data_IF_720838705831
#
_entry.id   IF_720838705831
#
_cell.length_a   1.000
_cell.length_b   1.000
_cell.length_c   1.000
_cell.angle_alpha   90.00
_cell.angle_beta   90.00
_cell.angle_gamma   90.00
#
_symmetry.space_group_name_H-M   'P 1'
#
loop_
_entity.id
_entity.type
_entity.pdbx_description
1 polymer ?
#
# COMPACT_ATOMS: atom_id res chain seq x y z
N UNK A 1 14.10 45.09 -2.93
CA UNK A 1 13.60 44.26 -3.31
C UNK A 1 13.93 43.00 -4.12
N UNK A 2 14.18 42.11 -3.34
CA UNK A 2 13.85 40.13 -4.00
C UNK A 2 12.97 40.01 -4.26
N UNK A 3 12.84 40.39 -5.79
CA UNK A 3 11.46 39.35 -6.13
C UNK A 3 11.87 38.10 -6.83
N UNK A 4 11.85 37.11 -5.98
CA UNK A 4 12.16 35.60 -5.89
C UNK A 4 10.65 35.53 -7.21
N UNK A 5 11.13 35.21 -8.33
CA UNK A 5 10.09 34.71 -9.11
C UNK A 5 9.85 32.90 -9.07
N UNK A 6 8.73 32.75 -8.24
CA UNK A 6 8.74 31.48 -8.18
C UNK A 6 8.06 30.87 -9.15
N UNK A 7 9.00 30.23 -9.79
CA UNK A 7 8.15 28.89 -11.15
C UNK A 7 7.18 28.38 -10.78
N UNK A 8 6.18 28.38 -11.10
CA UNK A 8 5.00 27.46 -10.62
C UNK A 8 5.36 26.24 -11.41
N UNK A 9 5.69 25.45 -10.70
CA UNK A 9 5.46 23.57 -10.82
C UNK A 9 4.69 23.03 -11.74
N UNK A 10 4.26 23.20 -13.15
CA UNK A 10 3.20 22.62 -13.43
C UNK A 10 2.89 21.70 -13.05
N UNK A 11 1.93 20.95 -12.88
CA UNK A 11 1.62 19.91 -12.91
C UNK A 11 1.60 18.43 -13.60
N UNK A 12 2.06 17.69 -13.10
CA UNK A 12 2.42 16.06 -13.96
C UNK A 12 1.09 15.91 -14.96
N UNK A 13 1.25 15.90 -16.77
CA UNK A 13 0.40 15.50 -17.13
C UNK A 13 -0.33 13.97 -17.03
N UNK A 14 -1.26 13.16 -17.21
CA UNK A 14 -2.02 12.36 -16.85
C UNK A 14 -1.24 11.03 -17.66
N UNK A 15 -0.77 11.16 -18.77
CA UNK A 15 -0.22 10.43 -19.81
C UNK A 15 0.93 9.90 -19.54
N UNK A 16 1.56 11.56 -19.06
CA UNK A 16 3.46 11.40 -18.27
C UNK A 16 3.36 10.62 -17.19
N UNK A 17 1.98 10.44 -16.33
CA UNK A 17 2.25 9.67 -14.76
C UNK A 17 1.78 8.47 -15.11
N UNK A 18 1.13 7.46 -16.34
CA UNK A 18 0.52 6.28 -16.72
C UNK A 18 1.55 5.86 -17.28
N UNK A 19 2.41 6.41 -18.15
CA UNK A 19 3.33 6.40 -18.86
C UNK A 19 4.96 5.96 -17.56
N UNK A 20 5.20 6.49 -16.70
CA UNK A 20 6.17 6.61 -15.84
C UNK A 20 5.59 4.86 -14.79
N UNK A 21 4.26 4.48 -14.45
CA UNK A 21 4.22 3.97 -13.93
C UNK A 21 3.78 2.28 -14.92
N UNK A 22 3.65 2.45 -16.19
CA UNK A 22 3.28 1.10 -16.82
C UNK A 22 5.27 1.22 -17.34
N UNK A 23 6.11 1.89 -17.41
CA UNK A 23 7.30 1.43 -16.92
C UNK A 23 7.99 0.52 -15.93
N UNK A 24 7.52 1.09 -15.01
CA UNK A 24 7.37 0.30 -13.34
C UNK A 24 6.66 -1.05 -13.88
N UNK A 25 5.36 -1.04 -14.19
CA UNK A 25 5.03 -2.16 -14.48
C UNK A 25 5.54 -3.35 -15.14
N UNK A 26 5.96 -3.00 -16.27
CA UNK A 26 6.92 -3.93 -17.30
C UNK A 26 8.54 -4.25 -16.77
N UNK A 27 8.88 -3.11 -16.01
CA UNK A 27 10.34 -3.65 -15.68
C UNK A 27 10.45 -4.26 -14.57
N UNK A 28 9.84 -4.40 -13.57
CA UNK A 28 9.02 -5.34 -12.60
C UNK A 28 8.59 -6.86 -12.72
N UNK A 29 7.93 -6.77 -13.40
CA UNK A 29 6.64 -8.01 -14.03
C UNK A 29 5.65 -7.84 -13.35
N UNK A 30 5.44 -6.88 -13.14
CA UNK A 30 4.15 -6.31 -11.92
C UNK A 30 2.86 -7.39 -12.17
N UNK A 31 2.63 -6.99 -13.69
CA UNK A 31 1.28 -8.02 -14.09
C UNK A 31 2.11 -8.99 -15.39
N UNK A 32 1.23 -9.99 -15.56
CA UNK A 32 2.02 -10.84 -16.24
C UNK A 32 1.05 -12.49 -16.59
N UNK A 33 0.78 -12.67 -17.76
CA UNK A 33 -0.35 -13.33 -18.50
C UNK A 33 -0.59 -14.05 -17.20
N UNK A 34 -1.75 -14.56 -17.52
CA UNK A 34 -2.96 -15.28 -16.41
C UNK A 34 -2.70 -15.04 -15.05
N UNK A 35 -2.60 -14.01 -14.65
CA UNK A 35 -2.60 -13.24 -13.26
C UNK A 35 -4.01 -13.07 -12.98
N UNK A 36 -4.65 -13.30 -11.37
CA UNK A 36 -5.61 -12.61 -10.55
C UNK A 36 -4.87 -11.86 -9.46
N UNK A 37 -4.92 -10.65 -10.14
CA UNK A 37 -4.41 -9.24 -9.19
C UNK A 37 -5.99 -8.76 -8.42
N UNK A 38 -5.18 -9.03 -6.98
CA UNK A 38 -6.83 -7.97 -6.37
C UNK A 38 -5.82 -6.57 -6.38
N UNK A 39 -6.37 -5.64 -5.92
CA UNK A 39 -6.03 -4.22 -5.55
C UNK A 39 -6.46 -3.83 -4.31
N UNK A 40 -5.79 -3.31 -3.34
CA UNK A 40 -6.37 -3.14 -1.79
C UNK A 40 -6.62 -1.74 -1.92
N UNK A 41 -8.05 -1.33 -1.54
CA UNK A 41 -8.72 0.02 -2.09
C UNK A 41 -8.99 0.35 -0.65
N UNK A 42 -8.58 1.50 0.04
CA UNK A 42 -8.17 2.10 1.16
C UNK A 42 -9.77 3.40 0.90
N UNK A 43 -9.69 3.57 -0.48
CA UNK A 43 -10.92 4.82 -0.44
C UNK A 43 -10.04 6.25 -1.14
N UNK A 44 -8.62 6.05 -0.69
CA UNK A 44 -7.56 6.73 -0.78
C UNK A 44 -7.00 7.24 -2.35
N UNK A 45 -6.88 8.15 -2.36
CA UNK A 45 -6.00 8.37 -4.56
C UNK A 45 -4.81 7.52 -4.76
N UNK A 46 -4.20 7.26 -3.54
CA UNK A 46 -3.20 6.21 -3.44
C UNK A 46 -3.51 4.72 -4.27
N UNK A 47 -4.53 4.19 -3.18
CA UNK A 47 -4.92 3.15 -4.31
C UNK A 47 -5.67 3.02 -4.99
N UNK A 48 -6.44 4.26 -5.37
CA UNK A 48 -7.25 4.27 -6.74
C UNK A 48 -6.23 4.39 -8.02
N UNK A 49 -5.50 5.60 -7.82
CA UNK A 49 -4.18 5.45 -9.26
C UNK A 49 -3.28 4.07 -9.13
N UNK A 50 -3.25 3.02 -8.15
CA UNK A 50 -2.56 1.81 -8.49
C UNK A 50 -3.97 0.97 -9.19
N UNK A 51 -4.80 1.31 -8.95
CA UNK A 51 -6.33 0.21 -9.69
C UNK A 51 -6.00 0.79 -11.21
N UNK A 52 -6.38 2.18 -11.23
CA UNK A 52 -6.42 3.01 -12.92
C UNK A 52 -5.17 2.49 -13.22
N UNK A 53 -4.20 2.67 -13.01
CA UNK A 53 -2.60 2.57 -13.55
C UNK A 53 -2.46 1.35 -13.98
N UNK A 54 -2.93 0.05 -13.42
CA UNK A 54 -3.34 -1.42 -13.64
C UNK A 54 -4.55 -1.46 -14.43
N UNK A 55 -5.23 -0.89 -14.48
CA UNK A 55 -6.46 -1.03 -15.34
C UNK A 55 -5.66 -0.87 -16.60
N UNK A 56 -5.56 0.41 -16.50
CA UNK A 56 -4.89 1.11 -18.10
C UNK A 56 -3.64 0.33 -18.68
N UNK A 57 -2.66 -0.57 -18.02
CA UNK A 57 -1.55 -1.27 -18.49
C UNK A 57 -2.28 -2.27 -19.13
N UNK A 58 -3.29 -2.94 -17.95
CA UNK A 58 -3.82 -4.40 -18.90
C UNK A 58 -4.55 -4.03 -20.21
N UNK A 59 -4.94 -3.20 -20.29
CA UNK A 59 -5.65 -3.20 -21.60
C UNK A 59 -5.17 -2.04 -22.60
N UNK A 60 -3.98 -1.42 -22.13
CA UNK A 60 -3.04 -0.86 -23.33
C UNK A 60 -2.34 -2.05 -24.10
N UNK A 61 -2.11 -3.11 -22.96
CA UNK A 61 -0.88 -4.50 -23.27
C UNK A 61 -1.59 -5.71 -23.81
N UNK A 62 -3.08 -5.57 -23.57
CA UNK A 62 -3.94 -6.74 -24.12
C UNK A 62 -3.23 -8.23 -23.51
N UNK A 63 -2.74 -7.95 -21.77
CA UNK A 63 -2.65 -8.98 -21.12
C UNK A 63 -3.58 -9.68 -20.17
N UNK A 64 -3.33 -11.17 -20.45
CA UNK A 64 -4.71 -11.62 -20.05
C UNK A 64 -4.34 -12.16 -18.49
N UNK A 65 -5.12 -11.19 -17.98
CA UNK A 65 -5.04 -10.86 -16.07
C UNK A 65 -6.71 -10.43 -15.70
N UNK A 66 -6.93 -10.93 -15.01
CA UNK A 66 -8.32 -10.56 -14.15
C UNK A 66 -7.88 -9.60 -12.71
N UNK A 67 -8.63 -8.81 -13.12
CA UNK A 67 -7.85 -7.18 -11.52
C UNK A 67 -9.45 -7.17 -10.86
N UNK A 68 -9.44 -7.37 -9.96
CA UNK A 68 -10.29 -7.39 -9.22
C UNK A 68 -10.46 -6.08 -7.71
N UNK A 69 -11.09 -5.11 -7.27
CA UNK A 69 -10.93 -4.38 -6.18
C UNK A 69 -11.24 -5.15 -4.55
N UNK A 70 -10.32 -4.50 -4.19
CA UNK A 70 -10.52 -5.23 -2.57
C UNK A 70 -11.17 -4.12 -1.45
N UNK A 71 -12.01 -4.64 -0.98
CA UNK A 71 -11.93 -3.51 0.26
C UNK A 71 -12.24 -3.67 1.53
N UNK A 72 -11.59 -3.38 2.78
CA UNK A 72 -11.94 -4.35 3.93
C UNK A 72 -12.41 -3.05 4.56
N UNK A 73 -14.09 -3.35 4.84
CA UNK A 73 -14.82 -2.63 6.17
C UNK A 73 -14.53 -2.82 7.49
N UNK A 74 -13.66 -2.28 8.26
CA UNK A 74 -13.07 -2.55 9.91
C UNK A 74 -13.89 -2.15 11.02
N UNK A 75 -15.80 -1.53 10.11
CA UNK A 75 -16.51 -1.65 10.59
C UNK A 75 -17.05 0.19 11.66
N UNK A 76 -15.99 0.75 11.11
CA UNK A 76 -16.30 2.29 11.35
C UNK A 76 -17.26 2.75 10.99
N UNK A 77 -18.27 3.74 11.57
CA UNK A 77 -19.05 4.74 11.29
C UNK A 77 -18.83 5.42 9.80
N UNK A 78 -18.53 5.35 8.57
CA UNK A 78 -18.27 5.83 7.28
C UNK A 78 -18.58 5.38 6.11
N UNK A 79 -20.03 5.33 5.95
CA UNK A 79 -20.20 4.59 4.59
C UNK A 79 -19.91 5.82 3.52
N UNK A 80 -19.33 6.78 3.60
CA UNK A 80 -18.88 7.58 2.05
C UNK A 80 -17.36 6.67 1.77
N UNK A 81 -16.80 6.03 2.66
CA UNK A 81 -15.69 5.39 2.20
C UNK A 81 -15.75 4.22 1.11
N UNK A 82 -16.64 3.48 1.27
CA UNK A 82 -17.13 2.44 0.72
C UNK A 82 -18.27 3.39 -1.13
N UNK A 83 -18.41 3.94 -0.63
CA UNK A 83 -19.11 4.82 -1.57
C UNK A 83 -18.50 4.88 -2.74
N UNK A 84 -17.03 5.96 -2.12
CA UNK A 84 -15.97 6.33 -2.88
C UNK A 84 -15.43 5.05 -3.41
N UNK A 85 -15.24 4.35 -2.96
CA UNK A 85 -14.19 2.58 -3.35
C UNK A 85 -15.32 2.00 -4.83
N UNK A 86 -16.20 1.89 -4.44
CA UNK A 86 -17.59 1.65 -5.57
C UNK A 86 -17.52 2.49 -6.63
N UNK A 87 -17.40 3.63 -6.63
CA UNK A 87 -17.47 4.65 -7.57
C UNK A 87 -15.73 4.94 -8.12
N UNK A 88 -14.92 4.49 -8.02
CA UNK A 88 -13.49 4.14 -8.11
C UNK A 88 -13.36 2.73 -9.19
N UNK A 89 -14.33 1.46 -8.68
CA UNK A 89 -14.07 0.64 -9.03
C UNK A 89 -15.10 0.61 -10.78
N UNK A 90 -16.20 0.87 -10.58
CA UNK A 90 -17.44 1.26 -11.34
C UNK A 90 -16.67 2.18 -12.70
N UNK A 91 -16.08 3.49 -12.11
CA UNK A 91 -15.26 4.10 -13.13
C UNK A 91 -14.41 3.18 -14.34
N UNK A 92 -13.72 2.30 -13.86
CA UNK A 92 -12.74 1.55 -14.34
C UNK A 92 -13.37 0.06 -15.19
N UNK A 93 -14.56 -0.10 -14.25
CA UNK A 93 -15.16 -1.70 -15.14
C UNK A 93 -14.66 -2.86 -13.94
N UNK A 94 -14.54 -2.69 -12.95
CA UNK A 94 -13.96 -3.95 -12.17
C UNK A 94 -14.52 -4.39 -11.00
N UNK A 95 -14.73 -5.40 -10.70
CA UNK A 95 -15.23 -6.39 -9.83
C UNK A 95 -14.66 -5.77 -8.53
N UNK A 96 -15.76 -5.03 -7.56
CA UNK A 96 -15.25 -4.78 -5.83
C UNK A 96 -15.93 -6.16 -5.13
N UNK A 97 -14.71 -6.46 -4.24
CA UNK A 97 -14.45 -7.43 -3.43
C UNK A 97 -14.73 -6.73 -1.68
N UNK A 98 -15.60 -6.67 -1.60
CA UNK A 98 -15.63 -6.14 -0.35
C UNK A 98 -15.81 -7.40 1.30
N UNK A 99 -15.28 -7.20 2.36
CA UNK A 99 -15.19 -8.05 3.24
C UNK A 99 -15.43 -7.03 4.93
N UNK A 100 -16.41 -7.42 6.07
CA UNK A 100 -16.29 -6.88 6.73
C UNK A 100 -15.58 -7.60 7.91
N UNK A 101 -15.07 -6.81 9.01
CA UNK A 101 -14.57 -8.13 10.31
C UNK A 101 -15.49 -8.40 11.00
N UNK A 102 -16.66 -7.79 10.86
CA UNK A 102 -17.77 -9.06 11.42
C UNK A 102 -17.93 -10.60 11.00
N UNK A 103 -18.24 -9.99 9.33
CA UNK A 103 -17.69 -11.57 8.68
C UNK A 103 -16.86 -12.45 9.26
N UNK A 104 -15.71 -12.26 9.36
CA UNK A 104 -14.49 -12.40 9.99
C UNK A 104 -14.95 -13.40 11.88
N UNK A 105 -15.92 -12.80 12.12
CA UNK A 105 -16.34 -13.11 13.74
C UNK A 105 -14.83 -12.24 14.24
N UNK A 106 -14.95 -11.52 13.72
CA UNK A 106 -13.87 -10.32 14.84
C UNK A 106 -14.15 -9.17 14.83
N UNK A 107 -14.33 -8.46 15.94
CA UNK A 107 -14.73 -7.38 16.69
C UNK A 107 -13.33 -6.16 16.96
N UNK A 108 -13.03 -5.78 15.34
CA UNK A 108 -11.84 -4.49 15.65
C UNK A 108 -11.84 -3.77 16.39
N UNK A 109 -13.41 -2.57 16.97
CA UNK A 109 -13.66 -1.67 18.14
C UNK A 109 -13.63 -2.89 19.47
N UNK A 110 -13.88 -3.94 19.55
CA UNK A 110 -13.59 -4.70 20.66
C UNK A 110 -12.04 -5.11 21.29
N UNK A 111 -11.44 -5.27 20.01
CA UNK A 111 -9.91 -5.58 20.25
C UNK A 111 -9.08 -4.49 20.94
N UNK A 112 -9.13 -3.41 20.32
CA UNK A 112 -8.65 -1.97 20.31
C UNK A 112 -9.16 -1.54 22.05
N UNK A 113 -10.20 -1.82 22.23
CA UNK A 113 -10.64 -1.45 23.77
C UNK A 113 -9.47 -2.16 24.76
N UNK A 114 -9.18 -3.16 24.67
CA UNK A 114 -8.34 -4.29 25.38
C UNK A 114 -7.23 -4.55 25.09
N UNK A 115 -6.51 -3.55 24.47
CA UNK A 115 -4.95 -3.81 24.25
C UNK A 115 -4.44 -2.48 24.45
N UNK A 116 -3.38 -2.52 25.04
CA UNK A 116 -2.94 -1.47 24.91
C UNK A 116 -1.88 -0.73 23.48
N UNK A 117 -1.96 -1.36 22.54
CA UNK A 117 -1.01 -1.46 21.69
C UNK A 117 -1.74 -0.34 20.67
N UNK A 118 -0.87 0.27 20.57
CA UNK A 118 -1.67 1.50 19.10
C UNK A 118 -2.55 1.38 17.81
N UNK A 119 -3.72 2.18 18.25
CA UNK A 119 -5.15 1.56 17.47
C UNK A 119 -4.17 1.27 15.66
N UNK A 120 -3.60 2.06 15.64
CA UNK A 120 -2.76 1.87 14.13
C UNK A 120 -2.01 0.62 13.50
N UNK A 121 -1.20 0.19 14.78
CA UNK A 121 -0.81 -0.61 15.13
C UNK A 121 -1.28 -2.42 14.98
N UNK A 122 -2.81 -2.40 15.52
CA UNK A 122 -3.90 -3.37 15.36
C UNK A 122 -4.07 -3.75 14.28
N UNK A 123 -4.53 -2.29 13.39
CA UNK A 123 -4.99 -2.32 12.35
C UNK A 123 -4.57 -2.33 10.89
N UNK A 124 -3.05 -2.39 10.92
CA UNK A 124 -2.17 -2.72 10.29
C UNK A 124 -2.05 -4.43 10.57
N UNK A 125 -1.96 -5.22 11.63
CA UNK A 125 -2.34 -6.48 11.82
C UNK A 125 -3.32 -7.32 10.80
N UNK A 126 -4.41 -6.82 11.45
CA UNK A 126 -5.92 -6.84 10.72
C UNK A 126 -5.59 -6.98 9.51
N UNK A 127 -5.56 -5.69 8.70
CA UNK A 127 -5.45 -5.09 7.39
C UNK A 127 -4.65 -6.67 6.52
N UNK A 128 -3.31 -6.88 6.63
CA UNK A 128 -2.16 -7.64 5.96
C UNK A 128 -2.95 -8.91 6.21
N UNK A 129 -3.17 -9.29 8.04
CA UNK A 129 -3.96 -10.85 7.38
C UNK A 129 -4.96 -10.86 6.51
N UNK A 130 -6.05 -10.07 6.28
CA UNK A 130 -7.24 -9.98 5.30
C UNK A 130 -6.80 -9.81 4.28
N UNK A 131 -6.13 -8.95 3.48
CA UNK A 131 -5.46 -8.67 1.91
C UNK A 131 -4.57 -10.16 2.10
N UNK A 132 -4.34 -10.65 2.70
CA UNK A 132 -3.21 -11.87 2.18
C UNK A 132 -4.22 -13.21 2.29
N UNK A 133 -5.19 -13.56 3.09
CA UNK A 133 -5.61 -14.66 2.96
C UNK A 133 -6.82 -14.75 2.12
N UNK A 134 -7.55 -13.67 2.03
CA UNK A 134 -9.57 -13.79 1.18
C UNK A 134 -8.61 -13.39 -0.04
N UNK A 135 -7.90 -12.97 -0.52
CA UNK A 135 -7.74 -12.71 -1.97
C UNK A 135 -7.42 -14.05 -2.36
N UNK A 136 -6.46 -14.70 -1.78
CA UNK A 136 -5.69 -16.02 -1.81
C UNK A 136 -6.63 -17.23 -2.31
N UNK A 137 -7.91 -17.13 -1.25
CA UNK A 137 -8.66 -18.13 -1.07
C UNK A 137 -9.63 -18.15 -2.76
N UNK A 138 -10.09 -16.74 -3.00
CA UNK A 138 -10.54 -16.59 -4.43
C UNK A 138 -9.63 -16.53 -5.42
N UNK A 139 -8.66 -17.36 -5.56
CA UNK A 139 -7.64 -17.60 -6.58
C UNK A 139 -6.59 -16.83 -7.24
N UNK A 140 -6.54 -15.59 -6.02
CA UNK A 140 -5.49 -14.63 -6.28
C UNK A 140 -3.93 -14.90 -6.58
N UNK A 141 -3.12 -14.88 -7.26
CA UNK A 141 -1.67 -14.94 -7.00
C UNK A 141 -0.57 -14.19 -6.61
N UNK A 142 -1.42 -12.21 -6.77
CA UNK A 142 -0.65 -11.40 -6.48
C UNK A 142 -1.89 -10.34 -6.06
N UNK A 143 -1.21 -9.86 -4.83
CA UNK A 143 -2.09 -8.07 -4.09
C UNK A 143 -1.26 -7.04 -4.60
N UNK A 144 -1.75 -5.77 -5.04
CA UNK A 144 -1.27 -4.89 -5.44
C UNK A 144 -2.11 -3.86 -4.24
N UNK A 145 -0.92 -3.04 -3.92
CA UNK A 145 -1.43 -1.72 -2.95
C UNK A 145 -0.82 -0.13 -3.43
N UNK A 146 -1.19 0.74 -3.32
CA UNK A 146 -1.05 2.12 -3.48
C UNK A 146 -0.13 2.69 -2.72
N UNK A 147 1.11 1.81 -2.39
CA UNK A 147 2.40 2.69 -1.54
C UNK A 147 2.84 2.89 -2.74
N UNK A 148 3.48 4.48 -2.47
CA UNK A 148 3.94 5.45 -3.65
C UNK A 148 5.80 5.56 -3.07
N UNK A 149 6.44 6.19 -4.09
CA UNK A 149 8.04 6.53 -3.87
C UNK A 149 8.11 7.05 -2.49
N UNK A 150 7.62 8.41 -2.05
CA UNK A 150 7.50 8.60 -0.92
C UNK A 150 7.48 8.27 0.50
N UNK A 151 6.43 7.03 0.40
CA UNK A 151 6.63 5.95 1.35
C UNK A 151 7.62 5.26 1.89
N UNK A 152 7.89 4.76 0.45
CA UNK A 152 9.36 4.19 0.67
C UNK A 152 10.54 4.38 1.43
N UNK A 153 10.64 6.27 1.02
CA UNK A 153 11.63 6.62 1.76
C UNK A 153 11.51 7.31 2.96
N UNK A 154 9.91 7.44 3.02
CA UNK A 154 10.33 7.75 4.93
C UNK A 154 10.56 6.46 5.70
N UNK A 155 9.88 5.20 5.01
CA UNK A 155 10.17 4.14 5.76
C UNK A 155 11.72 3.40 6.16
N UNK A 156 12.64 3.76 4.59
CA UNK A 156 13.77 3.47 4.89
C UNK A 156 14.23 4.60 5.70
N UNK A 157 14.64 5.57 5.32
CA UNK A 157 14.98 6.58 6.70
C UNK A 157 14.93 5.96 8.19
N UNK A 158 13.49 6.10 8.75
CA UNK A 158 12.68 5.31 9.67
C UNK A 158 13.76 3.78 10.22
N UNK A 159 13.62 2.80 9.20
CA UNK A 159 14.71 1.28 9.35
C UNK A 159 15.90 1.51 9.42
N UNK A 160 16.37 2.54 8.99
CA UNK A 160 18.12 3.08 8.70
C UNK A 160 18.38 3.59 10.57
N UNK A 161 17.41 4.60 11.29
CA UNK A 161 17.78 5.00 11.98
C UNK A 161 17.43 4.08 13.51
N UNK A 162 15.96 3.32 13.05
CA UNK A 162 15.94 2.40 14.39
C UNK A 162 16.69 0.55 13.98
N UNK A 163 17.30 0.75 13.10
CA UNK A 163 18.87 -0.73 12.91
C UNK A 163 17.67 -1.57 12.33
N UNK A 164 16.38 -1.21 11.99
CA UNK A 164 15.47 -2.18 11.26
C UNK A 164 15.87 -3.05 9.85
N UNK A 165 17.28 -3.21 9.02
CA UNK A 165 17.20 -3.64 8.08
C UNK A 165 16.88 -4.37 7.84
N UNK A 166 15.91 -5.50 8.34
CA UNK A 166 15.07 -6.64 7.49
C UNK A 166 13.45 -5.91 6.91
N UNK A 167 13.11 -4.79 7.20
CA UNK A 167 12.05 -4.14 6.97
C UNK A 167 12.43 -3.83 5.42
N UNK A 168 13.75 -3.27 5.59
CA UNK A 168 14.54 -2.56 4.13
C UNK A 168 14.72 -3.51 3.19
N UNK A 169 14.99 -5.19 3.44
CA UNK A 169 15.16 -5.67 2.33
C UNK A 169 13.74 -6.06 1.90
N UNK A 170 13.25 -5.74 2.65
CA UNK A 170 11.29 -6.22 1.39
C UNK A 170 10.82 -4.41 0.88
N UNK A 171 11.63 -3.66 0.85
CA UNK A 171 11.37 -2.71 -0.21
C UNK A 171 11.93 -2.35 -1.76
N UNK A 172 10.93 -3.42 -2.18
CA UNK A 172 10.88 -3.72 -3.89
C UNK A 172 9.19 -3.48 -4.30
N UNK A 173 9.60 -3.18 -5.80
CA UNK A 173 7.94 -3.21 -6.29
C UNK A 173 7.61 -4.12 -6.30
N UNK A 174 7.92 -6.09 -6.72
CA UNK A 174 8.00 -6.85 -6.39
C UNK A 174 8.32 -7.54 -5.35
N UNK A 175 7.67 -8.16 -4.49
CA UNK A 175 7.75 -9.09 -2.96
C UNK A 175 7.50 -10.35 -3.51
N UNK A 176 8.32 -11.19 -4.19
CA UNK A 176 8.17 -12.22 -4.08
C UNK A 176 7.29 -12.98 -3.17
N UNK A 177 6.07 -14.47 -3.56
CA UNK A 177 5.69 -15.34 -2.32
C UNK A 177 7.02 -16.01 -1.97
N UNK A 178 7.25 -15.91 0.07
CA UNK A 178 8.30 -16.53 0.69
C UNK A 178 7.67 -17.84 0.83
N UNK A 179 6.01 -18.22 0.39
CA UNK A 179 5.31 -19.49 1.41
C UNK A 179 3.91 -19.86 0.47
N UNK A 180 3.30 -20.55 0.36
CA UNK A 180 2.57 -21.08 -0.52
C UNK A 180 1.02 -20.40 -0.05
N UNK A 181 1.09 -20.17 0.93
CA UNK A 181 -0.22 -18.90 1.62
C UNK A 181 0.02 -17.74 1.56
N UNK A 182 1.20 -17.19 0.77
CA UNK A 182 1.28 -15.76 0.92
C UNK A 182 1.42 -15.30 -0.72
N UNK A 183 0.66 -14.26 -0.91
CA UNK A 183 0.35 -13.52 -1.86
C UNK A 183 1.73 -12.70 -2.29
N UNK A 184 2.33 -12.75 -3.43
CA UNK A 184 2.91 -12.07 -4.45
C UNK A 184 2.70 -10.51 -3.96
N UNK A 185 3.15 -9.55 -3.62
CA UNK A 185 2.61 -8.48 -3.23
C UNK A 185 3.55 -7.34 -4.16
N UNK A 186 2.56 -6.92 -5.19
CA UNK A 186 3.24 -5.80 -5.84
C UNK A 186 2.94 -3.86 -5.55
N UNK A 187 3.84 -3.16 -6.38
CA UNK A 187 3.57 -1.71 -5.83
C UNK A 187 4.00 -0.79 -7.02
N UNK A 188 2.55 -0.76 -8.16
CA UNK A 188 2.98 -0.56 -9.14
C UNK A 188 3.38 1.79 -8.86
N UNK A 189 2.79 2.35 -7.56
CA UNK A 189 3.30 3.47 -7.84
C UNK A 189 4.81 3.93 -7.09
N UNK A 190 5.81 2.89 -7.35
CA UNK A 190 7.26 2.54 -6.05
C UNK A 190 8.25 3.73 -6.97
N UNK A 191 7.79 4.17 -8.31
CA UNK A 191 8.74 4.83 -8.45
C UNK A 191 7.76 6.57 -8.56
N UNK A 192 6.78 6.79 -8.40
CA UNK A 192 5.69 8.05 -8.72
C UNK A 192 5.86 8.80 -7.21
N UNK A 193 5.67 9.99 -6.46
CA UNK A 193 5.90 10.72 -5.15
C UNK A 193 3.68 11.02 -4.90
N UNK A 194 3.57 11.25 -3.89
CA UNK A 194 2.37 11.41 -3.53
C UNK A 194 2.02 12.88 -3.85
N UNK A 195 2.58 13.69 -3.94
CA UNK A 195 1.73 14.57 -4.89
C UNK A 195 1.48 14.62 -6.29
N UNK A 196 2.61 13.64 -6.85
CA UNK A 196 1.92 13.28 -8.62
C UNK A 196 0.82 12.70 -8.47
N UNK A 197 0.66 11.85 -7.72
CA UNK A 197 -0.14 10.54 -7.24
C UNK A 197 -2.07 11.75 -6.99
N UNK A 198 -1.51 12.16 -6.57
CA UNK A 198 -3.02 13.45 -6.33
C UNK A 198 -3.52 14.24 -7.43
N UNK A 199 -2.21 14.64 -7.81
CA UNK A 199 -2.85 14.95 -9.33
C UNK A 199 -3.11 14.44 -10.40
N UNK A 200 -2.29 13.17 -10.24
CA UNK A 200 -3.22 12.54 -11.48
C UNK A 200 -4.68 12.01 -10.98
N UNK A 201 -4.98 11.82 -9.76
CA UNK A 201 -6.41 11.54 -9.58
C UNK A 201 -7.41 12.93 -9.73
N UNK A 202 -6.68 14.06 -9.19
CA UNK A 202 -7.30 15.23 -10.22
C UNK A 202 -7.89 15.83 -11.14
N UNK A 203 -6.98 15.31 -11.76
CA UNK A 203 -6.60 15.49 -13.21
C UNK A 203 -7.63 14.52 -13.98
N UNK A 204 -7.97 13.27 -13.36
CA UNK A 204 -8.91 12.17 -14.30
C UNK A 204 -9.98 12.10 -13.46
N UNK A 205 -10.33 13.31 -12.49
CA UNK A 205 -11.68 13.01 -11.98
C UNK A 205 -11.96 12.00 -10.92
N UNK A 206 -11.01 11.24 -10.38
CA UNK A 206 -11.09 10.18 -9.51
C UNK A 206 -11.61 10.33 -8.02
N UNK A 207 -12.79 9.82 -8.02
CA UNK A 207 -12.77 10.34 -6.90
C UNK A 207 -12.06 9.72 -5.31
N UNK A 208 -12.06 10.46 -4.33
CA UNK A 208 -11.12 9.87 -3.08
C UNK A 208 -11.53 10.55 -1.59
N UNK A 209 -11.31 9.67 -0.75
CA UNK A 209 -11.69 10.05 0.72
C UNK A 209 -10.24 11.22 0.83
N UNK A 210 -10.49 12.11 1.78
CA UNK A 210 -8.96 13.01 2.52
C UNK A 210 -8.71 12.36 2.85
N UNK A 211 -7.43 12.80 3.84
CA UNK A 211 -6.81 11.65 4.71
C UNK A 211 -7.20 11.80 5.92
N UNK A 212 -8.21 13.03 6.32
CA UNK A 212 -8.67 13.43 7.60
C UNK A 212 -10.17 12.57 8.00
N UNK A 213 -9.73 11.53 6.82
CA UNK A 213 -11.54 10.60 7.05
C UNK A 213 -11.56 9.69 7.83
N UNK A 214 -10.22 9.23 8.47
CA UNK A 214 -10.09 8.01 9.91
C UNK A 214 -10.13 8.37 10.73
N UNK A 215 -11.09 7.93 11.70
CA UNK A 215 -11.68 8.69 13.01
C UNK A 215 -10.61 8.67 14.15
N UNK A 216 -9.21 7.96 14.32
CA UNK A 216 -8.78 8.08 14.53
C UNK A 216 -6.82 8.92 14.30
N UNK A 217 -7.51 9.25 13.31
CA UNK A 217 -5.98 10.54 12.89
C UNK A 217 -6.00 11.31 13.97
N UNK A 218 -7.27 12.05 14.58
CA UNK A 218 -6.95 12.97 15.75
C UNK A 218 -6.90 12.56 16.95
N UNK A 219 -6.75 10.96 17.18
CA UNK A 219 -6.96 10.61 18.61
C UNK A 219 -5.22 10.20 19.05
N UNK A 220 -4.18 11.14 19.20
CA UNK A 220 -2.64 10.56 19.14
C UNK A 220 -1.92 9.77 18.43
N UNK A 221 -2.18 9.55 17.27
CA UNK A 221 -1.60 9.24 15.89
C UNK A 221 -0.23 9.87 15.36
N UNK A 222 0.69 9.77 16.83
CA UNK A 222 1.66 10.35 16.78
C UNK A 222 3.00 9.78 14.93
N UNK A 223 2.48 9.33 14.40
CA UNK A 223 2.62 8.20 12.95
C UNK A 223 2.56 9.19 11.85
N UNK A 224 1.56 10.20 12.03
CA UNK A 224 1.33 10.70 11.07
C UNK A 224 1.67 12.34 10.68
N UNK A 225 1.41 12.91 12.06
CA UNK A 225 2.10 13.98 12.29
C UNK A 225 3.71 14.02 12.16
N UNK A 226 4.65 12.75 12.31
CA UNK A 226 5.93 12.21 11.77
C UNK A 226 5.81 12.62 10.52
N UNK A 227 4.95 11.75 9.98
CA UNK A 227 4.95 11.47 8.35
C UNK A 227 4.92 12.54 7.33
N UNK A 228 3.56 13.48 7.93
CA UNK A 228 3.99 14.37 7.25
C UNK A 228 5.41 15.68 7.20
N UNK A 229 5.90 15.68 8.80
CA UNK A 229 6.81 16.39 8.69
C UNK A 229 8.79 15.48 7.89
N UNK A 230 8.47 14.17 8.01
CA UNK A 230 9.79 13.58 6.79
C UNK A 230 9.21 14.13 5.16
N UNK A 231 7.86 13.91 4.91
CA UNK A 231 7.63 14.04 3.34
C UNK A 231 7.97 15.49 3.18
N UNK A 232 7.80 16.82 3.69
CA UNK A 232 8.27 18.39 4.42
C UNK A 232 10.02 17.73 3.73
N UNK A 233 10.82 17.12 4.64
CA UNK A 233 11.58 17.08 4.47
C UNK A 233 12.43 16.46 3.50
N UNK A 234 11.67 15.46 2.68
CA UNK A 234 12.00 14.86 1.85
C UNK A 234 12.16 15.87 0.39
N UNK A 235 10.93 16.82 0.35
CA UNK A 235 10.67 17.77 -0.42
C UNK A 235 11.99 19.18 -0.62
N UNK A 236 12.58 19.02 1.17
CA UNK A 236 13.29 20.48 1.13
C UNK A 236 14.75 19.69 0.40
N UNK A 237 14.64 18.23 0.33
CA UNK A 237 16.33 17.71 -0.12
C UNK A 237 15.82 17.74 -1.49
N UNK A 238 14.99 17.58 -2.07
CA UNK A 238 15.07 17.57 -3.42
C UNK A 238 14.90 18.90 -4.06
N UNK A 239 14.51 19.94 -3.53
CA UNK A 239 14.81 21.52 -3.67
C UNK A 239 16.06 21.95 -3.93
N UNK A 240 17.02 20.75 -3.29
CA UNK A 240 18.38 21.34 -3.13
C UNK A 240 19.29 20.44 -4.17
N UNK A 241 18.51 19.14 -4.06
CA UNK A 241 19.16 18.27 -5.15
C UNK A 241 18.33 17.61 -6.15
N UNK A 242 17.93 18.03 -7.34
CA UNK A 242 17.01 17.49 -8.29
C UNK A 242 16.97 16.25 -8.65
N UNK A 243 15.88 15.48 -8.52
CA UNK A 243 16.37 14.08 -8.92
C UNK A 243 16.34 12.96 -7.29
N UNK A 244 16.53 13.36 -6.03
CA UNK A 244 16.81 13.00 -5.32
C UNK A 244 15.83 11.64 -4.75
N UNK A 245 14.78 11.57 -4.93
CA UNK A 245 13.70 10.91 -4.42
C UNK A 245 13.72 9.65 -5.41
N UNK A 246 13.95 10.54 -6.84
CA UNK A 246 14.01 8.93 -7.81
C UNK A 246 15.04 8.51 -7.77
N UNK A 247 16.51 8.92 -7.26
CA UNK A 247 17.61 8.22 -7.27
C UNK A 247 17.57 7.57 -6.26
N UNK A 248 17.01 7.84 -5.25
CA UNK A 248 16.99 7.13 -4.10
C UNK A 248 16.29 6.22 -3.98
N UNK A 249 15.15 6.15 -4.24
CA UNK A 249 14.24 4.72 -4.67
C UNK A 249 14.82 3.65 -5.41
N UNK A 250 15.77 4.25 -6.25
CA UNK A 250 16.19 3.54 -7.47
C UNK A 250 17.69 2.63 -6.55
N UNK A 251 18.36 3.22 -5.75
CA UNK A 251 19.23 2.78 -4.89
C UNK A 251 18.69 2.02 -3.66
N UNK A 252 17.70 1.97 -3.12
CA UNK A 252 16.74 1.13 -1.87
C UNK A 252 17.02 0.16 -2.72
N UNK A 253 16.07 -0.41 -3.81
CA UNK A 253 15.83 -1.43 -4.51
C UNK A 253 17.37 -2.11 -5.01
N UNK A 254 18.18 -1.62 -5.33
CA UNK A 254 19.69 -2.14 -5.18
C UNK A 254 20.11 -2.95 -4.29
N UNK A 255 20.05 -1.84 -2.94
CA UNK A 255 20.69 -2.21 -1.94
C UNK A 255 19.81 -2.80 -1.45
N UNK A 256 18.38 -3.44 -1.28
CA UNK A 256 17.88 -5.13 -0.83
C UNK A 256 19.03 -6.01 -0.97
N UNK A 257 19.88 -6.22 -1.76
CA UNK A 257 20.57 -7.50 -1.61
C UNK A 257 21.51 -7.36 -0.66
N UNK A 258 22.06 -6.18 0.00
CA UNK A 258 22.95 -6.24 1.12
C UNK A 258 21.89 -6.43 2.47
N UNK A 259 20.82 -6.33 2.85
CA UNK A 259 19.86 -6.68 3.75
C UNK A 259 19.35 -8.02 3.75
N UNK A 260 19.55 -8.91 2.44
CA UNK A 260 19.03 -9.95 2.74
C UNK A 260 19.91 -10.70 3.93
N UNK A 261 18.54 -10.87 4.73
CA UNK A 261 19.06 -11.41 6.30
C UNK A 261 18.47 -12.69 5.71
N UNK A 262 19.08 -14.26 6.12
CA UNK A 262 18.61 -15.46 6.23
C UNK A 262 17.02 -15.53 6.59
N UNK A 263 16.67 -16.15 5.92
CA UNK A 263 15.04 -16.33 5.53
C UNK A 263 14.33 -17.03 7.04
N UNK A 264 13.84 -15.95 7.86
CA UNK A 264 12.92 -16.42 9.17
C UNK A 264 12.24 -17.74 8.24
N UNK A 265 12.78 -18.67 9.48
CA UNK A 265 11.62 -19.72 9.44
C UNK A 265 10.09 -19.49 9.22
N UNK A 266 9.53 -19.13 7.84
CA UNK A 266 7.79 -19.24 8.30
C UNK A 266 7.30 -21.33 8.47
N UNK A 267 6.70 -20.80 9.28
CA UNK A 267 5.87 -22.01 9.86
C UNK A 267 4.23 -21.55 9.52
N UNK A 268 3.45 -22.14 9.85
CA UNK A 268 2.13 -22.16 10.01
C UNK A 268 1.69 -22.02 11.22
N UNK A 269 0.89 -20.98 11.41
CA UNK A 269 -0.08 -20.79 12.68
C UNK A 269 -0.70 -22.34 13.25
N UNK A 270 -0.50 -22.99 14.37
CA UNK A 270 -1.36 -23.68 14.79
C UNK A 270 -2.77 -23.59 15.01
N UNK A 271 -3.28 -22.22 15.07
CA UNK A 271 -5.02 -21.83 15.18
C UNK A 271 -5.45 -21.69 14.28
N UNK A 272 -4.49 -20.84 13.01
CA UNK A 272 -5.13 -20.60 11.72
C UNK A 272 -4.95 -21.55 10.68
N UNK A 273 -3.46 -21.73 10.64
CA UNK A 273 -3.09 -22.47 9.31
C UNK A 273 -2.04 -21.28 8.66
N UNK A 274 -2.00 -19.82 8.83
CA UNK A 274 -2.20 -19.04 8.08
C UNK A 274 -0.06 -18.54 8.26
N UNK A 275 1.07 -18.00 7.46
CA UNK A 275 1.83 -18.01 7.63
C UNK A 275 2.68 -16.97 8.87
N UNK A 276 3.83 -17.35 9.98
CA UNK A 276 3.85 -16.68 10.95
C UNK A 276 5.80 -16.83 10.71
N UNK A 277 6.28 -15.89 11.43
CA UNK A 277 7.63 -16.11 11.94
C UNK A 277 7.52 -16.75 13.66
N UNK A 278 6.30 -16.49 14.28
CA UNK A 278 6.62 -17.08 14.94
C UNK A 278 5.74 -18.56 15.69
N UNK A 279 5.67 -18.76 16.83
CA UNK A 279 4.86 -20.04 16.86
C UNK A 279 3.12 -19.86 16.96
N UNK A 280 2.62 -18.62 17.25
CA UNK A 280 1.59 -18.35 17.16
C UNK A 280 1.66 -17.17 16.60
N UNK A 281 0.77 -16.76 15.57
CA UNK A 281 0.82 -15.79 14.28
C UNK A 281 0.12 -14.40 15.21
N UNK A 282 0.29 -12.95 14.74
CA UNK A 282 0.14 -11.61 15.64
C UNK A 282 -1.50 -11.86 15.14
N UNK A 283 -1.90 -11.94 14.11
CA UNK A 283 -3.57 -11.83 14.01
C UNK A 283 -4.47 -12.94 15.39
N UNK A 284 -4.04 -14.24 15.57
CA UNK A 284 -4.32 -15.02 16.46
C UNK A 284 -4.31 -14.59 17.85
N UNK A 285 -3.41 -13.86 18.26
CA UNK A 285 -2.63 -13.18 19.54
C UNK A 285 -3.39 -12.02 20.14
N UNK A 286 -4.10 -11.20 18.90
CA UNK A 286 -4.68 -9.87 19.29
C UNK A 286 -6.29 -10.24 19.30
N UNK A 287 -6.37 -11.27 18.28
CA UNK A 287 -8.03 -11.40 17.90
C UNK A 287 -8.93 -12.63 18.52
N UNK A 288 -7.98 -13.43 18.48
CA UNK A 288 -8.49 -14.95 19.51
C UNK A 288 -7.64 -14.87 21.09
N UNK A 289 -7.37 -14.31 21.74
CA UNK A 289 -7.20 -13.73 22.72
C UNK A 289 -6.15 -15.10 23.52
N UNK A 290 -5.17 -15.78 22.80
CA UNK A 290 -3.95 -16.82 22.76
C UNK A 290 -2.82 -15.86 23.05
N UNK A 291 -2.38 -16.30 23.97
CA UNK A 291 -0.78 -15.72 24.30
C UNK A 291 0.05 -16.11 24.05
#
# INVERSE_FOLDING_TARGET
MVRQRGKVVEAMKPETYLSRVSKTISKFKLVEEGDVIFVALSGGGDSASALFTLKSFVDQKDVDCELKGFHIDLGFPSGKTLDVVKGQTDLVGVELVTVSTKELGVSFPDVVKKTSRPVCSVCGVLKRYVMNKIPREMGANKIATGHHMDDFLVFFFKNVISQNFFWISKFKPKLESSHPKMLCRIRPLFFVGGKETRDFCESMGIPFVERESCPHTSLDCYTDLNRAKWYETLYQIEKKHKNFRCQMARSIVKMNKFFAVEASRVVECPLCGEPTNQETCSFCRLFKGVK
#
